data_IF_043549104359
#
_entry.id   IF_043549104359
#
_cell.length_a   1.000
_cell.length_b   1.000
_cell.length_c   1.000
_cell.angle_alpha   90.00
_cell.angle_beta   90.00
_cell.angle_gamma   90.00
#
_symmetry.space_group_name_H-M   'P 1'
#
loop_
_entity.id
_entity.type
_entity.pdbx_description
1 polymer ?
#
# COMPACT_ATOMS: atom_id res chain seq x y z
N UNK A 1 28.81 -29.93 -16.39
CA UNK A 1 28.83 -29.78 -17.94
C UNK A 1 27.18 -28.93 -17.58
N UNK A 2 26.45 -28.09 -18.35
CA UNK A 2 25.99 -27.37 -18.18
C UNK A 2 24.57 -28.16 -18.82
N UNK A 3 23.93 -29.16 -18.53
CA UNK A 3 22.50 -30.00 -18.79
C UNK A 3 21.48 -29.00 -19.73
N UNK A 4 21.16 -29.07 -20.54
CA UNK A 4 20.51 -28.16 -21.73
C UNK A 4 19.20 -28.87 -22.12
N UNK A 5 18.17 -28.42 -21.73
CA UNK A 5 16.83 -29.34 -22.20
C UNK A 5 16.01 -28.11 -23.30
N UNK A 6 15.19 -29.04 -23.90
CA UNK A 6 14.40 -28.00 -25.03
C UNK A 6 12.87 -28.43 -24.50
N UNK A 7 11.74 -27.92 -24.96
CA UNK A 7 10.97 -28.19 -25.18
C UNK A 7 9.88 -27.99 -26.12
N UNK A 8 9.26 -28.81 -26.62
CA UNK A 8 8.56 -28.22 -28.17
C UNK A 8 7.36 -28.04 -28.02
N UNK A 9 6.93 -27.20 -28.28
CA UNK A 9 5.27 -25.74 -28.50
C UNK A 9 5.07 -25.83 -29.67
N UNK A 10 3.71 -25.72 -30.54
CA UNK A 10 2.86 -26.10 -31.51
C UNK A 10 2.96 -24.67 -31.75
N UNK A 11 2.69 -23.66 -31.20
CA UNK A 11 2.85 -21.78 -31.04
C UNK A 11 3.28 -21.34 -30.76
N UNK A 12 3.80 -19.73 -30.76
CA UNK A 12 4.29 -18.89 -30.42
C UNK A 12 4.17 -18.67 -28.99
N UNK A 13 2.42 -18.74 -29.17
CA UNK A 13 1.76 -18.22 -28.06
C UNK A 13 1.90 -18.97 -26.66
N UNK A 14 1.71 -20.47 -26.94
CA UNK A 14 2.25 -21.69 -25.95
C UNK A 14 3.48 -21.57 -25.73
N UNK A 15 4.60 -20.90 -26.39
CA UNK A 15 5.60 -20.77 -25.98
C UNK A 15 5.75 -20.12 -24.95
N UNK A 16 5.38 -18.36 -25.12
CA UNK A 16 5.09 -17.50 -24.22
C UNK A 16 4.54 -18.06 -23.39
N UNK A 17 3.16 -18.25 -23.02
CA UNK A 17 2.60 -19.48 -21.70
C UNK A 17 3.26 -20.23 -20.87
N UNK A 18 4.05 -21.20 -21.49
CA UNK A 18 4.69 -22.06 -21.17
C UNK A 18 6.39 -21.43 -20.37
N UNK A 19 6.72 -20.86 -21.23
CA UNK A 19 7.79 -19.95 -20.65
C UNK A 19 7.13 -19.16 -19.45
N UNK A 20 6.37 -18.34 -19.15
CA UNK A 20 5.90 -17.35 -18.00
C UNK A 20 5.30 -18.68 -16.83
N UNK A 21 4.81 -19.85 -17.17
CA UNK A 21 4.53 -20.89 -15.91
C UNK A 21 6.28 -21.36 -15.57
N UNK A 22 7.11 -21.84 -16.72
CA UNK A 22 8.31 -22.28 -16.02
C UNK A 22 8.96 -20.62 -14.78
N UNK A 23 9.14 -19.61 -15.66
CA UNK A 23 9.51 -18.70 -14.72
C UNK A 23 8.93 -18.29 -13.39
N UNK A 24 7.24 -18.56 -13.15
CA UNK A 24 6.52 -18.38 -11.98
C UNK A 24 7.20 -19.47 -10.89
N UNK A 25 7.01 -20.74 -11.40
CA UNK A 25 7.41 -22.18 -10.89
C UNK A 25 8.94 -21.70 -10.10
N UNK A 26 9.74 -21.59 -10.91
CA UNK A 26 11.50 -22.15 -11.14
C UNK A 26 12.07 -20.62 -10.12
N UNK A 27 11.19 -19.27 -10.25
CA UNK A 27 11.95 -18.25 -9.71
C UNK A 27 13.20 -17.93 -10.25
N UNK A 28 13.36 -18.20 -11.41
CA UNK A 28 15.00 -17.74 -11.48
C UNK A 28 15.76 -16.97 -11.23
N UNK A 29 17.04 -16.98 -10.62
CA UNK A 29 17.19 -15.23 -10.16
C UNK A 29 17.70 -14.23 -11.09
N UNK A 30 18.01 -14.20 -12.02
CA UNK A 30 17.99 -13.41 -12.98
C UNK A 30 17.52 -12.66 -13.71
N UNK A 31 16.14 -13.67 -13.64
CA UNK A 31 14.70 -13.28 -14.91
C UNK A 31 13.83 -11.63 -14.22
N UNK A 32 13.79 -10.75 -15.20
CA UNK A 32 13.10 -9.40 -14.62
C UNK A 32 11.82 -9.96 -15.06
N UNK A 33 11.75 -10.20 -16.22
CA UNK A 33 10.14 -10.49 -17.24
C UNK A 33 9.15 -11.36 -16.90
N UNK A 34 8.41 -11.65 -17.16
CA UNK A 34 7.14 -12.71 -16.62
C UNK A 34 7.27 -13.29 -14.77
N UNK A 35 8.03 -12.74 -14.03
CA UNK A 35 7.64 -12.89 -12.60
C UNK A 35 6.66 -12.58 -12.29
N UNK A 36 6.11 -11.18 -12.72
CA UNK A 36 5.07 -10.58 -12.63
C UNK A 36 4.40 -10.77 -10.80
N UNK A 37 5.18 -10.28 -9.97
CA UNK A 37 5.10 -10.14 -8.23
C UNK A 37 4.11 -8.76 -8.36
N UNK A 38 3.32 -8.59 -9.28
CA UNK A 38 2.15 -7.45 -8.86
C UNK A 38 1.49 -7.96 -7.65
N UNK A 39 1.91 -7.95 -6.72
CA UNK A 39 1.28 -8.37 -5.46
C UNK A 39 0.13 -6.84 -5.26
N UNK A 40 -1.26 -7.84 -5.19
CA UNK A 40 -2.07 -6.82 -5.43
C UNK A 40 -2.16 -5.08 -4.57
N UNK A 41 -2.22 -3.73 -4.40
CA UNK A 41 -1.83 -3.03 -3.72
C UNK A 41 -2.88 -2.96 -2.99
N UNK A 42 -2.54 -2.81 -1.14
CA UNK A 42 -3.98 -2.84 -0.41
C UNK A 42 -3.39 -1.28 0.58
N UNK A 43 -4.56 -0.95 0.71
CA UNK A 43 -4.75 0.94 1.28
C UNK A 43 -4.56 -0.32 2.80
N UNK A 44 -3.43 0.60 3.65
CA UNK A 44 -3.06 -0.29 5.40
C UNK A 44 -3.67 1.22 5.78
N UNK A 45 -4.51 0.40 7.05
CA UNK A 45 -4.43 1.51 7.78
C UNK A 45 -4.00 0.80 9.55
N UNK A 46 -3.28 1.96 10.37
CA UNK A 46 -2.60 1.45 11.29
C UNK A 46 -3.16 1.69 12.57
N UNK A 47 -3.54 0.93 12.85
CA UNK A 47 -4.77 0.67 14.32
C UNK A 47 -3.53 0.80 15.63
N UNK A 48 -2.32 0.42 15.54
CA UNK A 48 -1.15 0.38 16.59
C UNK A 48 -0.68 1.45 16.62
N UNK A 49 -0.99 2.66 16.33
CA UNK A 49 -0.55 4.13 16.49
C UNK A 49 -1.73 4.89 17.14
N UNK A 50 -1.35 6.09 17.87
CA UNK A 50 -2.51 6.86 18.51
C UNK A 50 -2.92 7.65 17.91
N UNK A 51 -2.45 8.12 16.30
CA UNK A 51 -3.28 8.54 15.31
C UNK A 51 -3.22 7.28 14.04
N UNK A 52 -4.37 6.57 13.74
CA UNK A 52 -4.19 6.05 13.14
C UNK A 52 -3.96 6.43 11.48
N UNK A 53 -2.97 6.12 10.55
CA UNK A 53 -2.79 6.33 8.94
C UNK A 53 -2.83 5.00 7.90
N UNK A 54 -3.80 6.07 6.74
CA UNK A 54 -3.95 5.08 5.78
C UNK A 54 -2.86 5.35 4.50
N UNK A 55 -2.11 4.20 4.04
CA UNK A 55 -1.04 4.53 2.72
C UNK A 55 -1.28 2.96 2.19
N UNK A 56 -0.69 3.08 0.65
CA UNK A 56 -0.86 1.84 -0.02
C UNK A 56 0.47 0.90 0.39
N UNK A 57 0.33 -0.50 0.39
CA UNK A 57 1.25 -1.52 0.94
C UNK A 57 1.20 -2.48 -0.25
N UNK A 58 1.91 -3.59 -0.83
CA UNK A 58 2.08 -4.29 -1.66
C UNK A 58 1.77 -5.36 -0.68
N UNK A 59 2.27 -5.67 0.34
CA UNK A 59 2.10 -6.89 1.38
C UNK A 59 2.01 -6.64 2.75
N UNK A 60 0.75 -7.71 3.35
CA UNK A 60 0.35 -7.52 4.40
C UNK A 60 1.24 -8.40 5.57
N UNK A 61 2.01 -7.13 5.86
CA UNK A 61 2.99 -7.34 7.50
C UNK A 61 2.10 -7.00 8.36
N UNK A 62 1.27 -6.41 8.81
CA UNK A 62 0.86 -6.33 10.13
C UNK A 62 -0.14 -6.93 10.67
N UNK A 63 -0.63 -7.96 11.72
CA UNK A 63 -1.74 -8.36 11.95
C UNK A 63 -2.63 -7.66 12.50
N UNK A 64 -2.03 -6.17 13.65
CA UNK A 64 -2.82 -5.43 14.08
C UNK A 64 -3.14 -4.44 13.08
N UNK A 65 -2.98 -4.21 12.04
CA UNK A 65 -2.99 -4.01 10.40
C UNK A 65 -4.20 -4.07 10.16
N UNK A 66 -5.41 -2.86 9.68
CA UNK A 66 -6.69 -3.18 8.34
C UNK A 66 -6.08 -2.79 7.46
N UNK A 67 -6.25 -4.15 6.72
CA UNK A 67 -6.36 -3.74 5.05
C UNK A 67 -7.67 -3.73 4.42
N UNK A 68 -7.67 -3.61 3.76
CA UNK A 68 -9.03 -2.52 2.20
C UNK A 68 -8.01 -2.81 0.85
N UNK A 69 -8.79 -3.79 -0.05
CA UNK A 69 -8.36 -4.05 -1.33
C UNK A 69 -7.91 -5.47 -1.11
N UNK A 70 -7.87 -5.75 -2.37
CA UNK A 70 -6.58 -5.91 -3.19
C UNK A 70 -7.31 -4.62 -4.52
N UNK A 71 -6.39 -3.74 -4.85
CA UNK A 71 -7.12 -2.91 -5.87
C UNK A 71 -6.49 -3.16 -7.34
N UNK A 72 -7.38 -3.80 -8.26
CA UNK A 72 -6.66 -4.20 -9.83
C UNK A 72 -5.17 -2.85 -9.43
N UNK A 73 -5.03 -1.89 -10.14
CA UNK A 73 -4.24 -0.70 -10.11
C UNK A 73 -3.98 0.15 -9.03
N UNK A 74 -2.41 0.38 -9.00
CA UNK A 74 -1.84 1.62 -7.92
C UNK A 74 -2.79 2.84 -8.18
N UNK A 75 -3.04 3.01 -9.94
CA UNK A 75 -3.86 4.29 -10.08
C UNK A 75 -5.16 4.62 -9.21
N UNK A 76 -5.86 3.43 -9.36
CA UNK A 76 -6.96 3.03 -8.82
C UNK A 76 -6.88 3.46 -6.55
N UNK A 77 -6.53 2.73 -6.62
CA UNK A 77 -6.11 2.69 -5.22
C UNK A 77 -5.54 4.08 -4.46
N UNK A 78 -4.78 4.82 -5.63
CA UNK A 78 -4.26 6.30 -4.75
C UNK A 78 -5.51 7.29 -5.17
N UNK A 79 -6.51 7.01 -5.87
CA UNK A 79 -7.67 7.63 -6.81
C UNK A 79 -8.61 7.48 -5.05
N UNK A 80 -8.92 6.56 -4.55
CA UNK A 80 -9.76 6.06 -3.09
C UNK A 80 -9.14 6.79 -2.35
N UNK A 81 -7.62 6.80 -1.95
CA UNK A 81 -6.52 7.68 -1.23
C UNK A 81 -7.26 8.78 -0.91
N UNK A 82 -6.83 9.07 -2.27
CA UNK A 82 -6.87 11.00 -2.63
C UNK A 82 -8.51 11.17 -2.07
N UNK A 83 -9.85 10.65 -2.21
CA UNK A 83 -10.76 10.65 -1.81
C UNK A 83 -11.19 10.99 -0.05
N UNK A 84 -10.44 9.64 0.77
CA UNK A 84 -10.45 9.49 1.88
C UNK A 84 -9.78 10.71 2.82
N UNK A 85 -8.62 11.32 2.04
CA UNK A 85 -7.64 12.69 2.51
C UNK A 85 -8.63 13.44 2.48
N UNK A 86 -9.38 13.20 1.44
CA UNK A 86 -10.31 14.71 1.15
C UNK A 86 -11.23 14.74 2.45
N UNK A 87 -11.97 13.90 2.61
CA UNK A 87 -13.64 13.98 3.41
C UNK A 87 -13.30 13.54 4.89
N UNK A 88 -11.95 12.90 4.96
CA UNK A 88 -12.11 12.07 6.57
C UNK A 88 -11.07 12.94 7.21
N UNK A 89 -10.14 13.69 6.32
CA UNK A 89 -8.84 14.14 6.54
C UNK A 89 -7.87 13.68 7.45
N UNK A 90 -7.37 12.10 7.62
CA UNK A 90 -6.55 11.17 7.87
C UNK A 90 -4.99 11.74 7.57
N UNK A 91 -4.43 11.43 8.81
CA UNK A 91 -2.56 12.06 8.59
C UNK A 91 -2.19 11.34 7.70
N UNK A 92 -0.99 11.39 7.18
CA UNK A 92 -0.13 10.89 5.79
C UNK A 92 1.41 10.81 6.15
N UNK A 93 1.38 11.48 7.91
CA UNK A 93 2.93 11.95 7.92
C UNK A 93 3.94 10.53 8.71
N UNK A 94 4.60 9.83 8.63
CA UNK A 94 5.09 9.49 9.00
C UNK A 94 5.72 9.23 10.34
N UNK A 95 5.79 10.40 10.91
CA UNK A 95 6.28 11.12 12.00
C UNK A 95 5.46 10.21 13.19
N UNK A 96 6.42 10.29 14.61
CA UNK A 96 5.73 9.34 15.57
C UNK A 96 4.87 11.12 16.51
N UNK A 97 3.83 10.51 16.53
CA UNK A 97 3.09 11.63 17.37
C UNK A 97 2.77 11.02 18.89
N UNK A 98 3.28 9.89 19.84
CA UNK A 98 3.19 9.43 20.99
C UNK A 98 3.47 10.51 22.01
N UNK A 99 3.37 11.62 22.12
CA UNK A 99 3.22 13.00 23.12
C UNK A 99 4.06 13.53 23.25
N UNK A 100 5.46 13.71 22.62
CA UNK A 100 6.25 14.89 22.69
C UNK A 100 6.81 15.86 21.91
N UNK A 101 6.28 15.61 20.41
CA UNK A 101 7.38 16.80 19.37
C UNK A 101 6.18 17.05 18.55
N UNK A 102 5.86 18.63 18.62
CA UNK A 102 5.29 19.04 17.74
C UNK A 102 5.96 19.25 16.79
N UNK A 103 5.65 19.09 15.51
CA UNK A 103 6.09 19.28 13.88
C UNK A 103 5.04 20.55 13.16
N UNK A 104 6.13 21.12 12.47
CA UNK A 104 5.76 22.19 11.69
C UNK A 104 4.78 21.37 10.33
N UNK A 105 3.59 22.01 10.46
CA UNK A 105 2.33 21.55 9.88
C UNK A 105 2.80 21.26 8.13
N UNK A 106 2.81 20.14 7.57
CA UNK A 106 2.53 20.05 6.04
C UNK A 106 1.98 20.68 5.07
N UNK A 107 1.43 20.85 4.02
CA UNK A 107 1.41 21.11 2.77
C UNK A 107 -0.12 20.46 2.87
N UNK A 108 -0.58 19.10 3.12
CA UNK A 108 -1.61 18.26 3.18
C UNK A 108 -2.86 18.96 4.92
N UNK A 109 -2.50 19.89 5.70
CA UNK A 109 -2.90 20.03 6.94
C UNK A 109 -2.87 21.95 6.36
N UNK A 110 -2.15 22.65 5.18
CA UNK A 110 -3.15 24.20 4.44
C UNK A 110 -3.86 23.67 3.74
N UNK A 111 -3.66 22.75 2.69
CA UNK A 111 -4.90 22.35 2.26
C UNK A 111 -6.30 21.99 2.67
N UNK A 112 -6.03 21.57 3.30
CA UNK A 112 -7.57 20.87 4.64
C UNK A 112 -7.56 19.32 4.59
N UNK A 113 -6.28 18.71 3.75
CA UNK A 113 -6.75 17.19 3.56
C UNK A 113 -6.49 16.44 5.52
N UNK A 114 -5.74 16.84 5.89
CA UNK A 114 -5.49 16.71 6.98
C UNK A 114 -5.81 17.00 8.86
N UNK A 115 -6.17 16.56 9.51
CA UNK A 115 -6.44 17.46 10.71
C UNK A 115 -5.19 17.81 11.37
N UNK A 116 -4.18 17.72 11.11
CA UNK A 116 -2.53 18.27 11.43
C UNK A 116 -2.59 17.69 12.83
N UNK A 117 -2.56 16.45 13.25
CA UNK A 117 -2.16 15.86 14.72
C UNK A 117 -0.65 16.13 15.14
N UNK A 118 0.10 16.46 14.44
CA UNK A 118 1.30 16.59 14.06
C UNK A 118 1.64 18.22 14.88
N UNK A 119 0.58 18.69 14.99
CA UNK A 119 0.54 20.57 15.90
C UNK A 119 0.44 20.37 17.30
N UNK A 120 -0.38 18.87 17.78
CA UNK A 120 -0.50 18.54 19.47
C UNK A 120 -1.78 19.52 19.35
N UNK A 121 -2.46 19.98 18.30
CA UNK A 121 -4.09 20.79 18.40
C UNK A 121 -5.24 20.04 18.34
N UNK A 122 -5.00 18.91 18.10
CA UNK A 122 -6.49 17.78 17.87
C UNK A 122 -6.40 16.73 18.76
N UNK A 123 -7.15 16.78 19.58
CA UNK A 123 -7.48 15.74 20.62
C UNK A 123 -7.39 14.02 20.26
N UNK A 124 -7.14 12.91 20.52
CA UNK A 124 -6.73 11.76 19.80
C UNK A 124 -8.89 11.42 19.96
N UNK A 125 -9.60 11.72 20.63
CA UNK A 125 -10.96 11.50 20.62
C UNK A 125 -11.57 12.10 18.75
N UNK A 126 -11.64 13.25 18.92
CA UNK A 126 -11.98 13.35 17.62
C UNK A 126 -11.17 13.03 16.54
N UNK A 127 -10.00 12.13 16.36
CA UNK A 127 -9.54 11.71 15.55
C UNK A 127 -9.67 10.25 15.11
N UNK A 128 -9.98 9.70 16.15
CA UNK A 128 -10.61 8.50 16.21
C UNK A 128 -11.81 8.65 15.86
N UNK A 129 -12.85 9.29 16.08
CA UNK A 129 -14.24 9.52 15.37
C UNK A 129 -14.08 9.59 13.87
N UNK A 130 -12.90 10.53 13.41
CA UNK A 130 -12.83 10.57 11.94
C UNK A 130 -12.23 9.13 11.10
N UNK A 131 -11.63 8.61 11.95
CA UNK A 131 -11.17 6.86 11.78
C UNK A 131 -12.15 6.13 11.79
N UNK A 132 -13.33 6.16 12.71
CA UNK A 132 -14.33 4.97 12.90
C UNK A 132 -15.29 5.61 11.71
N UNK A 133 -15.57 6.43 11.01
CA UNK A 133 -16.13 6.99 9.49
C UNK A 133 -15.32 6.08 8.60
N UNK A 134 -14.00 5.73 8.47
CA UNK A 134 -13.73 4.95 7.13
C UNK A 134 -13.49 3.71 7.59
N UNK A 135 -13.78 3.21 8.87
CA UNK A 135 -14.40 2.10 9.06
C UNK A 135 -15.45 1.44 8.02
#
# INVERSE_FOLDING_TARGET
ACDVSLIITDTEAEALILEEQLIKTHLPRYNVNLKDDKSYPYCKLTLSEMYPRLFLVREKHDPKAEYYGPFPSVKEARQVLRMVYRYFQLRTSKMDLKGQKTYRPCLNFQLKRCLGPCRGTVPVEDYDESVQQVR
#
